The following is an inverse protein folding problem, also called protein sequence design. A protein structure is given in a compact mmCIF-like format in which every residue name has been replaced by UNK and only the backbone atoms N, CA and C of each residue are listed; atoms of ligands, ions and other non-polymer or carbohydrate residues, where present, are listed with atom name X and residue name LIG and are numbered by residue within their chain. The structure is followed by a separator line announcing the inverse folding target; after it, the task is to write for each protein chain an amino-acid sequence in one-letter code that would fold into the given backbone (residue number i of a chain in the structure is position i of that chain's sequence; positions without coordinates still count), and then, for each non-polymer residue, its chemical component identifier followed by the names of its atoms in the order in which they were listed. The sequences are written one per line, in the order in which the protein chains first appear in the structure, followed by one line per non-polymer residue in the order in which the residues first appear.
data_IF_647733793807
#
_entry.id   IF_647733793807
#
_cell.length_a   1.000
_cell.length_b   1.000
_cell.length_c   1.000
_cell.angle_alpha   90.00
_cell.angle_beta   90.00
_cell.angle_gamma   90.00
#
_symmetry.space_group_name_H-M   'P 1'
#
loop_
_entity.id
_entity.type
_entity.pdbx_description
1 polymer ?
#
# COMPACT_ATOMS: atom_id res chain seq x y z
N UNK A 1 11.63 44.90 -24.50
CA UNK A 1 12.27 43.97 -25.53
C UNK A 1 11.19 42.37 -25.89
N UNK A 2 10.49 42.66 -27.21
CA UNK A 2 9.69 41.68 -26.98
C UNK A 2 10.59 40.39 -27.68
N UNK A 3 10.08 39.63 -26.78
CA UNK A 3 10.94 37.88 -27.70
C UNK A 3 9.77 37.72 -28.88
N UNK A 4 10.05 37.61 -29.83
CA UNK A 4 9.12 37.30 -31.03
C UNK A 4 9.70 35.82 -31.27
N UNK A 5 9.35 35.02 -30.51
CA UNK A 5 9.91 33.23 -31.23
C UNK A 5 9.50 33.08 -32.29
N UNK A 6 10.72 32.35 -32.71
CA UNK A 6 10.85 32.04 -34.19
C UNK A 6 9.51 31.20 -34.35
N UNK A 7 9.23 31.28 -35.16
CA UNK A 7 7.85 30.02 -35.59
C UNK A 7 8.96 29.05 -35.86
N UNK A 8 9.24 27.92 -35.42
CA UNK A 8 9.61 26.56 -35.55
C UNK A 8 8.94 26.12 -36.65
N UNK A 9 8.62 26.15 -37.84
CA UNK A 9 7.92 25.33 -39.51
C UNK A 9 7.75 24.01 -39.30
N UNK A 10 8.58 23.54 -38.65
CA UNK A 10 9.31 21.91 -38.54
C UNK A 10 7.69 21.46 -37.35
N UNK A 11 7.88 21.97 -36.17
CA UNK A 11 7.12 22.06 -34.95
C UNK A 11 5.52 22.52 -35.39
N UNK A 12 5.03 23.13 -36.21
CA UNK A 12 4.08 23.59 -36.44
C UNK A 12 3.40 22.49 -37.46
N UNK A 13 4.34 22.10 -38.87
CA UNK A 13 3.86 20.71 -39.10
C UNK A 13 3.46 19.52 -38.98
N UNK A 14 4.09 19.11 -37.39
CA UNK A 14 3.76 17.62 -36.54
C UNK A 14 2.59 17.95 -36.64
N UNK A 15 2.33 19.37 -35.86
CA UNK A 15 1.30 19.79 -35.00
C UNK A 15 -0.09 19.47 -35.81
N UNK A 16 -0.36 19.98 -37.14
CA UNK A 16 -0.86 19.98 -37.81
C UNK A 16 -1.19 18.28 -37.99
N UNK A 17 -0.36 17.46 -39.06
CA UNK A 17 -0.34 15.96 -38.76
C UNK A 17 -1.05 15.23 -37.73
N UNK A 18 -0.72 15.63 -36.38
CA UNK A 18 -1.67 14.90 -35.42
C UNK A 18 -2.92 15.67 -35.19
N UNK A 19 -2.93 17.01 -35.33
CA UNK A 19 -4.63 17.05 -35.75
C UNK A 19 -5.14 16.72 -36.45
N UNK A 20 -4.79 16.37 -37.71
CA UNK A 20 -5.32 15.62 -39.46
C UNK A 20 -5.57 14.28 -38.46
N UNK A 21 -4.35 13.61 -37.80
CA UNK A 21 -4.70 12.07 -37.52
C UNK A 21 -5.70 11.96 -36.20
N UNK A 22 -5.80 13.24 -35.28
CA UNK A 22 -6.76 12.91 -34.09
C UNK A 22 -7.99 13.00 -35.27
N UNK A 23 -8.60 14.11 -35.54
CA UNK A 23 -9.78 14.63 -36.21
C UNK A 23 -9.94 13.15 -36.83
N UNK A 24 -9.67 12.12 -38.18
CA UNK A 24 -9.59 10.97 -38.42
C UNK A 24 -9.85 10.13 -37.56
N UNK A 25 -9.04 9.91 -36.16
CA UNK A 25 -9.94 9.11 -35.15
C UNK A 25 -11.09 9.37 -35.08
N UNK A 26 -11.44 10.39 -34.09
CA UNK A 26 -12.64 10.72 -33.65
C UNK A 26 -13.94 11.12 -34.71
N UNK A 27 -12.95 11.27 -35.93
CA UNK A 27 -14.47 10.95 -36.77
C UNK A 27 -14.86 9.38 -37.07
N UNK A 28 -13.73 8.20 -36.88
CA UNK A 28 -14.11 7.05 -37.06
C UNK A 28 -15.21 6.36 -36.06
N UNK A 29 -14.44 7.17 -34.97
CA UNK A 29 -15.22 6.78 -33.62
C UNK A 29 -16.63 6.97 -33.41
N UNK A 30 -17.01 8.51 -33.71
CA UNK A 30 -18.14 8.74 -34.14
C UNK A 30 -19.27 8.16 -34.76
N UNK A 31 -18.71 7.85 -36.42
CA UNK A 31 -19.32 6.83 -37.55
C UNK A 31 -19.84 5.30 -37.04
N UNK A 32 -18.66 4.81 -36.47
CA UNK A 32 -18.48 3.55 -35.82
C UNK A 32 -19.74 3.36 -34.78
N UNK A 33 -19.95 4.16 -33.76
CA UNK A 33 -20.67 4.64 -32.59
C UNK A 33 -22.40 4.52 -33.66
N UNK A 34 -22.23 5.62 -34.73
CA UNK A 34 -23.65 5.81 -34.91
C UNK A 34 -23.82 4.98 -35.96
N UNK A 35 -23.56 4.00 -37.31
CA UNK A 35 -23.61 2.86 -37.59
C UNK A 35 -24.17 1.63 -36.75
N UNK A 36 -23.54 1.54 -35.84
CA UNK A 36 -24.14 0.66 -34.95
C UNK A 36 -25.58 0.80 -33.69
N UNK A 37 -25.82 2.13 -33.72
CA UNK A 37 -27.09 2.55 -33.34
C UNK A 37 -28.09 3.13 -34.72
N UNK A 38 -27.99 2.65 -35.68
CA UNK A 38 -28.39 2.95 -37.01
C UNK A 38 -29.20 4.45 -37.02
N UNK A 39 -27.99 5.08 -36.54
CA UNK A 39 -27.92 6.47 -37.03
C UNK A 39 -27.21 6.91 -37.77
N UNK A 40 -28.09 8.01 -38.97
CA UNK A 40 -27.09 8.68 -40.48
C UNK A 40 -27.35 9.75 -40.19
N UNK A 41 -27.70 10.53 -39.29
CA UNK A 41 -27.53 12.39 -39.34
C UNK A 41 -27.84 12.54 -37.72
N UNK A 42 -27.34 13.59 -37.75
CA UNK A 42 -27.44 14.16 -36.23
C UNK A 42 -28.05 15.55 -36.21
N UNK A 43 -28.96 16.00 -35.77
CA UNK A 43 -29.11 17.52 -35.38
C UNK A 43 -28.09 17.92 -34.54
N UNK A 44 -27.00 19.26 -34.72
CA UNK A 44 -26.53 20.24 -34.78
C UNK A 44 -26.87 21.55 -34.42
N UNK A 45 -26.20 22.24 -33.56
CA UNK A 45 -26.11 23.96 -33.44
C UNK A 45 -25.20 24.50 -33.35
N UNK A 46 -24.34 25.56 -34.12
CA UNK A 46 -22.68 25.67 -34.10
C UNK A 46 -23.40 27.12 -33.23
N UNK A 47 -24.59 27.53 -32.33
CA UNK A 47 -25.13 28.63 -31.55
C UNK A 47 -25.57 27.70 -30.17
N UNK A 48 -25.47 26.71 -29.91
CA UNK A 48 -26.04 26.10 -28.81
C UNK A 48 -25.14 26.90 -27.38
N UNK A 49 -24.42 26.86 -27.51
CA UNK A 49 -23.65 27.63 -26.35
C UNK A 49 -23.76 29.28 -26.41
N UNK A 50 -24.05 29.57 -27.28
CA UNK A 50 -24.53 31.49 -27.10
C UNK A 50 -26.02 31.45 -26.82
N UNK A 51 -27.45 30.66 -27.00
CA UNK A 51 -28.17 30.64 -26.38
C UNK A 51 -28.71 30.99 -25.20
N UNK A 52 -27.66 31.24 -23.97
CA UNK A 52 -27.81 31.69 -23.26
C UNK A 52 -27.47 33.38 -23.17
N UNK A 53 -27.10 33.70 -23.66
CA UNK A 53 -26.81 34.98 -24.14
C UNK A 53 -27.23 36.07 -24.96
N UNK A 54 -27.57 35.54 -26.26
CA UNK A 54 -28.45 35.87 -27.66
C UNK A 54 -30.00 35.56 -27.83
N UNK A 55 -30.71 35.83 -28.26
CA UNK A 55 -31.75 35.85 -28.46
C UNK A 55 -31.90 35.55 -30.48
N UNK A 56 -32.12 34.17 -30.91
CA UNK A 56 -32.15 34.65 -32.31
C UNK A 56 -34.10 34.49 -32.57
N UNK A 57 -33.79 35.26 -33.76
CA UNK A 57 -35.27 36.12 -34.21
C UNK A 57 -35.64 34.47 -34.80
N UNK A 58 -35.11 33.62 -35.76
CA UNK A 58 -35.61 32.78 -36.00
C UNK A 58 -35.55 31.26 -35.46
N UNK A 59 -35.21 31.46 -34.01
CA UNK A 59 -35.08 29.90 -33.33
C UNK A 59 -33.74 29.43 -33.63
N UNK A 60 -33.24 28.63 -32.95
CA UNK A 60 -31.67 27.65 -33.00
C UNK A 60 -31.73 27.58 -34.37
N UNK A 61 -30.38 27.58 -35.04
CA UNK A 61 -29.83 26.70 -36.71
C UNK A 61 -30.23 25.83 -35.73
N UNK A 62 -30.67 24.80 -36.19
CA UNK A 62 -30.52 23.17 -36.50
C UNK A 62 -29.87 22.54 -37.61
N UNK A 63 -28.83 22.53 -38.05
CA UNK A 63 -28.51 21.98 -39.00
C UNK A 63 -28.19 20.00 -39.12
N UNK A 64 -28.86 19.40 -40.00
CA UNK A 64 -28.89 18.07 -39.96
C UNK A 64 -27.06 17.77 -40.75
N UNK A 65 -26.49 17.35 -39.84
CA UNK A 65 -25.43 16.48 -39.83
C UNK A 65 -25.44 15.14 -40.55
N UNK A 66 -25.17 14.93 -41.76
CA UNK A 66 -25.39 13.43 -42.49
C UNK A 66 -23.34 12.92 -41.95
N UNK A 67 -23.69 11.73 -41.46
CA UNK A 67 -22.66 11.22 -40.53
C UNK A 67 -21.96 10.46 -41.86
N UNK A 68 -22.40 10.10 -42.56
CA UNK A 68 -21.90 9.09 -44.18
C UNK A 68 -21.37 9.57 -45.19
N UNK A 69 -21.83 11.12 -45.80
CA UNK A 69 -21.58 11.30 -46.75
C UNK A 69 -20.36 12.40 -46.90
N UNK A 70 -19.48 13.17 -45.69
CA UNK A 70 -18.26 13.82 -45.79
C UNK A 70 -17.81 13.99 -44.75
N UNK A 71 -16.67 14.59 -44.95
CA UNK A 71 -16.02 14.69 -43.46
C UNK A 71 -16.94 15.39 -42.27
N UNK A 72 -16.40 15.37 -41.43
CA UNK A 72 -17.47 15.71 -40.14
C UNK A 72 -16.79 17.66 -39.95
N UNK A 73 -15.42 17.21 -40.16
CA UNK A 73 -14.81 18.91 -40.34
C UNK A 73 -15.34 19.79 -41.48
N UNK A 74 -14.92 19.76 -42.92
CA UNK A 74 -15.03 20.08 -43.86
C UNK A 74 -16.64 20.18 -43.89
N UNK A 75 -17.48 19.77 -42.96
CA UNK A 75 -18.98 20.00 -43.07
C UNK A 75 -19.53 21.26 -42.50
N UNK A 76 -18.77 20.91 -41.12
CA UNK A 76 -18.73 22.09 -40.02
C UNK A 76 -17.90 23.41 -40.85
N UNK A 77 -16.85 23.26 -41.32
CA UNK A 77 -16.57 24.91 -41.90
C UNK A 77 -17.08 25.17 -42.92
N UNK A 78 -17.55 24.57 -43.79
CA UNK A 78 -18.63 24.84 -44.49
C UNK A 78 -19.86 25.62 -44.22
N UNK A 79 -20.64 24.91 -43.27
CA UNK A 79 -21.74 25.39 -42.31
C UNK A 79 -21.30 27.19 -41.78
N UNK A 80 -20.31 26.62 -41.29
CA UNK A 80 -19.51 27.90 -40.13
C UNK A 80 -19.25 29.19 -41.64
N UNK A 81 -18.75 28.83 -42.33
CA UNK A 81 -18.69 29.72 -43.31
C UNK A 81 -19.37 30.27 -44.04
N UNK A 82 -21.11 29.68 -44.26
CA UNK A 82 -22.01 29.98 -44.95
C UNK A 82 -22.52 30.83 -44.00
N UNK A 83 -22.84 30.30 -42.68
CA UNK A 83 -23.60 31.39 -41.68
C UNK A 83 -22.60 32.49 -41.44
N UNK A 84 -21.32 32.61 -41.02
CA UNK A 84 -20.78 33.73 -40.63
C UNK A 84 -21.35 35.20 -41.61
N UNK A 85 -21.94 34.50 -43.12
CA UNK A 85 -22.46 35.85 -43.64
C UNK A 85 -23.67 35.91 -43.33
N UNK A 86 -24.25 35.69 -42.81
CA UNK A 86 -25.35 35.60 -42.20
C UNK A 86 -25.76 36.09 -40.74
N UNK A 87 -24.77 36.08 -39.93
CA UNK A 87 -24.69 36.40 -38.49
C UNK A 87 -25.19 37.86 -38.12
N UNK A 88 -24.73 38.67 -39.06
CA UNK A 88 -24.95 40.20 -39.13
C UNK A 88 -26.05 40.48 -38.90
N UNK A 89 -27.20 39.71 -39.66
CA UNK A 89 -28.66 40.10 -39.14
C UNK A 89 -29.74 39.52 -38.30
N UNK A 90 -29.20 38.35 -37.33
CA UNK A 90 -29.60 36.86 -36.98
C UNK A 90 -29.63 36.75 -35.09
N UNK A 91 -28.54 37.39 -34.64
CA UNK A 91 -28.34 37.56 -33.22
C UNK A 91 -28.46 38.91 -32.27
N UNK A 92 -29.60 39.08 -31.85
CA UNK A 92 -29.52 40.46 -30.26
C UNK A 92 -29.13 39.88 -29.07
N UNK A 93 -28.45 40.45 -28.46
CA UNK A 93 -28.21 39.98 -27.44
C UNK A 93 -29.32 40.53 -26.08
N UNK A 94 -29.28 39.48 -25.67
CA UNK A 94 -30.37 39.14 -24.66
C UNK A 94 -30.55 40.41 -23.83
N UNK A 95 -30.95 40.99 -23.16
CA UNK A 95 -31.43 42.18 -21.89
C UNK A 95 -31.06 41.92 -20.96
N UNK A 96 -29.93 41.59 -20.14
CA UNK A 96 -29.53 41.29 -19.10
C UNK A 96 -30.01 42.00 -18.11
N UNK A 97 -31.30 41.01 -17.41
CA UNK A 97 -32.03 41.23 -16.35
C UNK A 97 -31.16 41.12 -14.90
N UNK A 98 -31.52 42.44 -14.43
CA UNK A 98 -30.61 42.84 -13.15
C UNK A 98 -31.12 41.80 -12.47
N UNK A 99 -30.22 41.19 -11.37
CA UNK A 99 -30.93 40.06 -10.67
C UNK A 99 -31.90 41.21 -9.38
N UNK A 100 -33.24 40.44 -9.32
CA UNK A 100 -34.20 40.50 -8.20
C UNK A 100 -33.49 40.32 -6.50
N UNK A 101 -33.91 41.32 -5.78
CA UNK A 101 -33.21 41.37 -4.66
C UNK A 101 -33.39 40.28 -3.91
N UNK A 102 -34.40 39.44 -3.75
CA UNK A 102 -34.62 37.99 -3.71
C UNK A 102 -34.34 36.71 -4.01
N UNK A 103 -33.77 37.04 -5.53
CA UNK A 103 -32.64 36.06 -6.19
C UNK A 103 -31.42 36.64 -5.90
N UNK A 104 -30.99 37.21 -4.89
CA UNK A 104 -29.61 37.79 -4.56
C UNK A 104 -29.89 37.16 -3.11
N UNK A 105 -30.74 37.07 -1.70
CA UNK A 105 -31.38 36.46 -0.98
C UNK A 105 -31.14 34.78 -1.55
N UNK A 106 -32.14 34.54 -2.39
CA UNK A 106 -31.78 32.98 -2.25
C UNK A 106 -30.89 32.28 -2.59
N UNK A 107 -30.06 33.41 -3.77
CA UNK A 107 -28.02 32.69 -3.73
C UNK A 107 -27.32 32.56 -2.41
N UNK A 108 -27.34 33.61 -1.40
CA UNK A 108 -26.94 33.24 0.01
C UNK A 108 -27.21 32.45 0.47
N UNK A 109 -28.61 32.03 0.43
CA UNK A 109 -29.03 31.20 1.14
C UNK A 109 -28.59 29.85 0.82
N UNK A 110 -28.65 29.46 -0.25
CA UNK A 110 -28.31 28.55 -0.91
C UNK A 110 -26.44 28.23 -1.13
N UNK A 111 -26.21 29.35 -1.04
CA UNK A 111 -24.34 28.95 -0.51
C UNK A 111 -23.93 28.63 1.08
N UNK A 112 -25.10 29.12 1.69
CA UNK A 112 -24.90 29.12 2.95
C UNK A 112 -24.78 27.49 3.36
N UNK A 113 -26.37 26.98 2.66
CA UNK A 113 -26.58 25.91 2.68
C UNK A 113 -25.61 24.52 2.17
N UNK A 114 -24.79 25.15 0.99
CA UNK A 114 -24.18 24.18 0.74
C UNK A 114 -22.93 24.53 1.41
N UNK A 115 -22.35 25.26 1.90
CA UNK A 115 -21.83 25.28 2.95
C UNK A 115 -21.35 24.51 4.07
N UNK A 116 -22.28 24.64 4.58
CA UNK A 116 -23.29 23.33 5.64
C UNK A 116 -22.70 22.29 5.56
N UNK A 117 -23.47 21.98 4.35
CA UNK A 117 -23.41 20.17 3.43
C UNK A 117 -22.33 20.02 3.53
N UNK A 118 -20.95 20.74 2.72
CA UNK A 118 -19.84 20.74 2.66
C UNK A 118 -18.99 20.34 4.07
N UNK A 119 -19.58 21.22 4.88
CA UNK A 119 -18.83 20.73 6.51
C UNK A 119 -19.15 18.97 7.16
N UNK A 120 -20.43 19.03 6.58
CA UNK A 120 -21.03 17.90 7.18
C UNK A 120 -20.58 16.63 6.66
N UNK A 121 -20.62 16.99 5.42
CA UNK A 121 -19.62 15.95 4.77
C UNK A 121 -18.24 15.03 4.68
N UNK A 122 -17.52 16.41 5.58
CA UNK A 122 -16.26 16.17 5.96
C UNK A 122 -16.31 16.01 7.38
N UNK A 123 -17.16 16.25 8.70
CA UNK A 123 -17.25 15.40 9.82
C UNK A 123 -17.54 13.96 9.33
N UNK A 124 -18.91 13.71 8.67
CA UNK A 124 -18.94 11.85 8.49
C UNK A 124 -18.08 11.35 8.09
N UNK A 125 -16.71 12.20 6.72
CA UNK A 125 -16.29 10.89 6.48
C UNK A 125 -14.76 11.01 7.58
N UNK A 126 -14.55 11.86 8.22
CA UNK A 126 -13.64 11.70 9.21
C UNK A 126 -14.32 10.75 10.80
N UNK A 127 -15.45 10.89 10.67
CA UNK A 127 -16.08 10.04 11.84
C UNK A 127 -15.83 8.59 11.25
N UNK A 128 -15.96 8.66 10.16
CA UNK A 128 -15.90 6.37 9.49
C UNK A 128 -14.83 6.54 9.21
N UNK A 129 -13.76 7.17 8.63
CA UNK A 129 -12.24 6.51 8.99
C UNK A 129 -11.59 6.23 10.39
N UNK A 130 -12.54 7.06 11.54
CA UNK A 130 -11.76 6.88 12.83
C UNK A 130 -12.31 5.62 12.73
N UNK A 131 -14.15 5.29 13.03
CA UNK A 131 -14.61 4.09 13.43
C UNK A 131 -14.02 2.63 12.41
N UNK A 132 -13.64 3.44 11.36
CA UNK A 132 -12.90 1.95 10.34
C UNK A 132 -11.35 1.82 11.00
N UNK A 133 -10.64 2.59 11.17
CA UNK A 133 -9.29 2.29 11.56
C UNK A 133 -9.59 1.69 13.45
N UNK A 134 -10.61 2.24 14.37
CA UNK A 134 -10.36 1.63 15.55
C UNK A 134 -11.29 0.14 15.35
N UNK A 135 -11.85 -0.09 14.53
CA UNK A 135 -12.67 -1.53 14.49
C UNK A 135 -10.87 -2.66 13.35
N UNK A 136 -10.09 -1.53 12.90
CA UNK A 136 -9.12 -2.61 12.23
C UNK A 136 -8.15 -2.46 13.75
N UNK A 137 -7.66 -1.50 14.54
CA UNK A 137 -6.97 -2.14 15.36
C UNK A 137 -7.90 -2.98 16.46
N UNK A 138 -8.78 -3.05 16.44
CA UNK A 138 -9.57 -4.14 17.21
C UNK A 138 -9.05 -5.43 16.87
N UNK A 139 -8.99 -5.77 15.57
CA UNK A 139 -9.14 -7.17 14.94
C UNK A 139 -7.81 -7.38 14.89
N UNK A 140 -6.81 -6.20 14.78
CA UNK A 140 -5.17 -6.72 14.76
C UNK A 140 -5.12 -6.97 16.43
N UNK A 141 -5.00 -6.42 17.82
CA UNK A 141 -5.57 -6.47 18.70
C UNK A 141 -6.03 -8.13 19.12
N UNK A 142 -7.15 -8.69 18.50
CA UNK A 142 -7.66 -9.55 18.56
C UNK A 142 -6.72 -11.19 18.03
N UNK A 143 -6.13 -10.66 17.13
CA UNK A 143 -5.87 -11.77 16.22
C UNK A 143 -3.74 -12.04 16.99
N UNK A 144 -3.57 -10.76 17.75
CA UNK A 144 -2.19 -10.76 18.60
C UNK A 144 -2.76 -11.53 19.71
N UNK A 145 -4.04 -11.38 20.84
CA UNK A 145 -3.97 -12.19 22.12
C UNK A 145 -4.27 -13.70 21.34
N UNK A 146 -4.83 -13.69 20.71
CA UNK A 146 -4.86 -15.00 19.56
C UNK A 146 -3.78 -15.84 19.44
N UNK A 147 -3.15 -15.17 19.01
CA UNK A 147 -1.77 -15.55 19.07
C UNK A 147 -0.47 -15.95 20.01
N UNK A 148 -0.61 -15.19 21.03
CA UNK A 148 -0.11 -15.50 22.10
C UNK A 148 -0.51 -16.35 23.02
N UNK A 149 -2.29 -16.50 23.03
CA UNK A 149 -2.24 -17.88 23.69
C UNK A 149 -2.50 -19.23 23.02
N UNK A 150 -2.19 -19.22 21.77
CA UNK A 150 -1.61 -20.29 20.94
C UNK A 150 0.09 -20.45 21.13
N UNK A 151 0.38 -19.22 21.81
CA UNK A 151 1.82 -20.16 22.16
C UNK A 151 1.95 -20.21 23.55
N UNK A 152 1.53 -19.31 24.06
CA UNK A 152 1.87 -20.20 25.51
C UNK A 152 0.69 -21.46 25.70
N UNK A 153 0.30 -21.95 24.86
CA UNK A 153 -0.34 -23.69 25.08
C UNK A 153 0.28 -24.52 24.44
N UNK A 154 1.29 -23.68 23.30
CA UNK A 154 2.77 -24.80 22.75
C UNK A 154 3.71 -24.61 23.88
N UNK A 155 4.08 -23.59 24.61
CA UNK A 155 4.92 -23.49 25.43
C UNK A 155 4.81 -24.71 26.88
N UNK A 156 2.97 -24.49 26.99
CA UNK A 156 2.93 -25.28 28.48
C UNK A 156 2.94 -26.98 27.91
N UNK A 157 2.84 -27.29 26.67
CA UNK A 157 3.08 -28.63 26.11
C UNK A 157 4.10 -29.09 26.15
N UNK A 158 5.26 -28.26 25.90
CA UNK A 158 6.68 -28.18 25.76
C UNK A 158 6.98 -28.65 26.88
N UNK A 159 6.45 -27.74 28.21
CA UNK A 159 6.56 -28.05 29.65
C UNK A 159 6.55 -29.26 30.41
N UNK A 160 5.47 -29.59 29.65
CA UNK A 160 4.81 -31.07 30.40
C UNK A 160 5.58 -32.13 29.51
N UNK A 161 6.16 -32.15 28.42
CA UNK A 161 6.90 -33.24 27.52
C UNK A 161 8.11 -33.05 28.80
N UNK A 162 9.01 -31.77 28.78
CA UNK A 162 10.41 -31.74 29.13
C UNK A 162 10.26 -32.51 30.63
N UNK A 163 9.03 -32.22 31.94
CA UNK A 163 9.17 -32.99 32.37
C UNK A 163 8.77 -34.53 32.91
N UNK A 164 8.23 -34.88 31.93
CA UNK A 164 8.05 -36.12 31.65
C UNK A 164 9.25 -37.03 31.13
N UNK A 165 10.05 -36.43 30.27
CA UNK A 165 11.65 -36.97 29.99
C UNK A 165 12.48 -36.42 30.89
N UNK A 166 12.32 -35.81 32.17
CA UNK A 166 13.50 -35.78 33.33
C UNK A 166 12.99 -36.36 34.17
N UNK A 167 11.80 -37.19 34.49
CA UNK A 167 11.21 -38.14 35.44
C UNK A 167 11.46 -39.31 34.89
N UNK A 168 11.43 -39.60 33.25
CA UNK A 168 11.90 -41.13 32.59
C UNK A 168 14.06 -40.98 33.16
N UNK A 169 14.69 -39.61 32.62
CA UNK A 169 15.76 -39.98 32.85
C UNK A 169 16.22 -40.25 34.20
N UNK A 170 15.52 -39.60 35.43
CA UNK A 170 15.92 -39.72 36.85
C UNK A 170 15.56 -41.17 37.06
N UNK A 171 14.49 -41.83 36.23
CA UNK A 171 14.39 -43.00 37.08
C UNK A 171 15.36 -44.13 35.84
N UNK A 172 15.83 -43.71 34.74
CA UNK A 172 16.90 -43.98 34.35
C UNK A 172 17.86 -44.22 35.11
N UNK A 173 18.42 -42.94 35.30
CA UNK A 173 19.29 -43.01 36.06
C UNK A 173 19.58 -43.66 37.45
N UNK A 174 18.28 -43.79 38.42
CA UNK A 174 18.11 -44.57 39.23
C UNK A 174 18.34 -46.02 38.86
N UNK A 175 17.90 -46.56 38.03
CA UNK A 175 17.75 -48.04 38.04
C UNK A 175 19.50 -48.45 37.57
N UNK A 176 20.14 -47.51 36.75
CA UNK A 176 21.96 -47.69 36.60
C UNK A 176 22.50 -47.67 38.19
N UNK A 177 21.74 -47.10 38.88
CA UNK A 177 22.52 -46.80 39.91
C UNK A 177 22.53 -47.72 41.19
N UNK A 178 21.05 -48.31 40.75
CA UNK A 178 20.90 -49.63 41.82
C UNK A 178 21.69 -50.43 40.74
N UNK A 179 21.89 -51.14 39.84
CA UNK A 179 22.37 -52.03 39.05
C UNK A 179 23.70 -51.48 39.32
N UNK A 180 24.13 -50.02 39.43
CA UNK A 180 25.71 -50.07 39.55
C UNK A 180 26.61 -49.91 40.72
N UNK A 181 25.68 -50.45 41.71
CA UNK A 181 26.19 -51.04 43.14
C UNK A 181 26.00 -52.11 43.06
N UNK A 182 27.30 -52.09 42.60
CA UNK A 182 28.24 -53.69 42.38
C UNK A 182 28.63 -53.49 44.41
N UNK A 183 27.99 -54.02 44.67
CA UNK A 183 28.30 -54.74 46.44
C UNK A 183 29.67 -54.81 46.32
N UNK A 184 30.62 -54.49 46.38
CA UNK A 184 31.76 -55.10 46.23
C UNK A 184 31.77 -56.55 47.30
N UNK A 185 31.94 -57.59 46.34
CA UNK A 185 32.17 -58.79 47.57
C UNK A 185 33.40 -58.34 48.10
N UNK A 186 33.39 -58.80 49.40
CA UNK A 186 34.39 -58.79 50.63
C UNK A 186 35.35 -59.07 50.55
N UNK A 187 36.43 -59.63 49.52
CA UNK A 187 37.52 -60.20 48.84
C UNK A 187 38.06 -58.81 48.16
N UNK A 188 37.28 -57.96 47.35
CA UNK A 188 37.75 -56.84 46.39
C UNK A 188 38.17 -55.57 47.22
N UNK A 189 37.31 -55.62 48.10
CA UNK A 189 37.53 -54.55 48.96
C UNK A 189 39.22 -54.80 50.15
N UNK A 190 39.46 -55.92 50.56
CA UNK A 190 40.59 -56.58 50.80
C UNK A 190 41.61 -56.23 49.57
N UNK A 191 41.30 -56.48 48.31
CA UNK A 191 42.57 -56.41 47.44
C UNK A 191 42.88 -54.85 47.61
N UNK A 192 41.97 -54.00 47.51
CA UNK A 192 41.76 -52.54 47.25
C UNK A 192 42.73 -52.18 48.42
N UNK A 193 42.52 -52.58 50.00
CA UNK A 193 43.40 -52.38 50.93
C UNK A 193 44.68 -52.93 51.00
N UNK A 194 44.95 -53.55 50.42
CA UNK A 194 46.32 -53.74 50.87
C UNK A 194 46.84 -53.84 49.23
N UNK A 195 46.58 -53.21 48.15
CA UNK A 195 47.09 -52.67 47.18
C UNK A 195 47.58 -50.99 47.66
N UNK A 196 46.99 -50.18 48.58
CA UNK A 196 47.19 -49.02 49.37
C UNK A 196 48.42 -49.39 50.36
N UNK A 197 47.95 -50.27 50.63
CA UNK A 197 49.15 -50.93 52.19
C UNK A 197 50.39 -51.38 51.29
N UNK A 198 50.55 -51.95 50.41
CA UNK A 198 51.77 -51.94 49.54
C UNK A 198 52.69 -50.74 48.81
N UNK A 199 51.27 -49.51 48.37
CA UNK A 199 52.00 -48.68 47.65
C UNK A 199 52.42 -47.33 48.38
N UNK A 200 51.61 -47.33 49.61
CA UNK A 200 51.68 -46.24 50.66
C UNK A 200 53.24 -46.06 50.75
N UNK A 201 54.01 -47.03 51.03
CA UNK A 201 55.58 -46.50 51.41
C UNK A 201 56.17 -45.93 50.54
N UNK A 202 56.08 -46.37 48.79
CA UNK A 202 56.73 -45.58 48.36
C UNK A 202 56.30 -44.64 48.00
N UNK A 203 54.90 -43.99 47.87
CA UNK A 203 54.64 -42.68 48.07
C UNK A 203 54.88 -42.03 48.97
N UNK A 204 55.73 -42.26 50.45
CA UNK A 204 56.24 -41.42 51.48
C UNK A 204 57.92 -41.28 50.86
N UNK A 205 58.10 -42.73 50.38
CA UNK A 205 59.41 -42.44 49.83
C UNK A 205 59.72 -41.36 48.79
N UNK A 206 59.03 -40.94 47.59
CA UNK A 206 59.30 -40.10 46.92
C UNK A 206 59.15 -38.80 47.46
N UNK A 207 57.78 -38.63 48.37
CA UNK A 207 57.89 -37.21 48.79
C UNK A 207 58.82 -36.96 50.00
N UNK A 208 59.66 -37.82 50.32
CA UNK A 208 61.23 -37.43 51.59
C UNK A 208 61.79 -37.53 50.08
N UNK A 209 62.12 -38.19 49.42
CA UNK A 209 63.32 -37.95 48.28
C UNK A 209 63.30 -36.23 47.90
N UNK A 210 61.50 -35.67 47.40
CA UNK A 210 61.21 -34.47 46.92
C UNK A 210 61.54 -33.73 47.89
N UNK A 211 61.41 -34.11 49.22
CA UNK A 211 61.51 -33.08 50.28
C UNK A 211 62.88 -32.52 50.79
N UNK A 212 63.87 -33.42 50.74
CA UNK A 212 65.23 -33.47 50.43
C UNK A 212 65.81 -33.12 49.34
N UNK A 213 65.89 -33.27 48.30
CA UNK A 213 65.95 -32.67 47.02
C UNK A 213 65.37 -30.59 47.14
N UNK A 214 63.82 -30.97 47.36
CA UNK A 214 63.91 -29.36 47.57
C UNK A 214 64.53 -28.81 48.55
N UNK A 215 64.86 -28.50 49.63
CA UNK A 215 65.89 -28.51 50.80
C UNK A 215 67.24 -28.21 50.34
N UNK A 216 68.04 -29.31 49.92
CA UNK A 216 69.04 -28.64 48.83
C UNK A 216 69.16 -27.94 47.81
N UNK A 217 68.44 -27.57 46.93
CA UNK A 217 68.01 -26.79 46.03
C UNK A 217 67.67 -25.25 46.85
N UNK A 218 67.25 -25.18 47.93
CA UNK A 218 67.00 -24.13 47.95
C UNK A 218 68.10 -23.51 48.76
N UNK A 219 69.27 -24.34 49.53
CA UNK A 219 70.50 -23.88 49.98
C UNK A 219 70.98 -23.60 49.54
N UNK A 220 71.38 -24.19 47.81
CA UNK A 220 72.53 -23.75 46.68
C UNK A 220 72.12 -22.58 46.13
N UNK A 221 70.84 -22.31 46.23
CA UNK A 221 70.27 -20.74 45.68
C UNK A 221 70.43 -19.53 46.79
N UNK A 222 70.97 -20.10 48.39
CA UNK A 222 70.90 -18.57 48.81
C UNK A 222 72.85 -18.24 49.02
N UNK A 223 73.77 -18.87 48.66
CA UNK A 223 75.58 -18.71 48.05
C UNK A 223 75.05 -17.80 46.52
#
# INVERSE_FOLDING_TARGET
MAHHNIRNYERLNDLENVKESLSDMLQFAIRAVASDCGIYQVAWSPWYHICKTYIEVNGPLIVMVPLNEEPLLSFRDRILHDHDLEEKKVLHRRPKRKATEEGRRKQKDDYETALIRKQQRKERDIAMRSKHQSEKLGRINQRFVKSQQLGYARLNKIKVWMRGEQELFCRRRAEVLKEGIIHPTAEENLLLITIFAITSPLWLTVIFIYNMYKKTRDRYRRT
#
